data_IF_922665045946
#
_entry.id   IF_922665045946
#
_cell.length_a   1.000
_cell.length_b   1.000
_cell.length_c   1.000
_cell.angle_alpha   90.00
_cell.angle_beta   90.00
_cell.angle_gamma   90.00
#
_symmetry.space_group_name_H-M   'P 1'
#
loop_
_entity.id
_entity.type
_entity.pdbx_description
1 polymer ?
#
# COMPACT_ATOMS: atom_id res chain seq x y z
N UNK A 1 -27.45 -45.32 29.06
CA UNK A 1 -26.58 -44.39 28.93
C UNK A 1 -26.47 -44.29 27.47
N UNK A 2 -26.95 -43.27 27.05
CA UNK A 2 -26.50 -42.60 25.96
C UNK A 2 -24.94 -41.62 25.46
N UNK A 3 -23.97 -42.14 25.23
CA UNK A 3 -23.05 -41.76 24.59
C UNK A 3 -23.48 -40.56 23.73
N UNK A 4 -23.20 -39.55 23.79
CA UNK A 4 -23.65 -38.08 22.53
C UNK A 4 -21.95 -37.98 22.43
N UNK A 5 -21.38 -38.04 21.24
CA UNK A 5 -19.76 -37.91 20.45
C UNK A 5 -20.03 -36.06 20.65
N UNK A 6 -18.90 -35.74 21.61
CA UNK A 6 -18.58 -34.06 21.18
C UNK A 6 -17.99 -34.35 19.61
N UNK A 7 -18.58 -33.54 18.86
CA UNK A 7 -18.61 -32.90 17.22
C UNK A 7 -17.42 -31.84 17.91
N UNK A 8 -16.22 -32.05 17.90
CA UNK A 8 -14.88 -31.12 18.10
C UNK A 8 -15.35 -30.60 16.78
N UNK A 9 -15.95 -29.53 16.77
CA UNK A 9 -16.17 -28.22 15.99
C UNK A 9 -14.56 -27.99 15.82
N UNK A 10 -13.63 -27.97 14.73
CA UNK A 10 -12.86 -27.14 14.40
C UNK A 10 -12.94 -25.46 13.47
N UNK A 11 -13.38 -25.15 14.35
CA UNK A 11 -13.61 -23.58 13.41
C UNK A 11 -12.33 -23.42 12.89
N UNK A 12 -12.17 -22.88 11.69
CA UNK A 12 -10.25 -22.60 10.85
C UNK A 12 -10.60 -21.23 11.78
N UNK A 13 -9.19 -20.86 12.37
CA UNK A 13 -8.41 -19.85 12.52
C UNK A 13 -8.52 -19.00 11.39
N UNK A 14 -9.15 -18.25 11.53
CA UNK A 14 -9.25 -17.04 10.38
C UNK A 14 -7.67 -16.77 10.24
N UNK A 15 -6.76 -17.28 9.39
CA UNK A 15 -5.79 -17.36 8.69
C UNK A 15 -5.63 -15.88 8.74
N UNK A 16 -4.79 -14.68 9.33
CA UNK A 16 -4.87 -13.56 9.01
C UNK A 16 -3.76 -13.30 8.34
N UNK A 17 -4.61 -12.92 6.88
CA UNK A 17 -3.57 -13.44 5.29
C UNK A 17 -2.36 -12.19 5.85
N UNK A 18 -1.30 -12.68 5.91
CA UNK A 18 0.13 -11.63 6.53
C UNK A 18 0.36 -11.41 4.96
N UNK A 19 0.66 -10.44 4.17
CA UNK A 19 1.72 -10.02 3.38
C UNK A 19 3.01 -10.94 3.58
N UNK A 20 3.61 -12.31 2.38
CA UNK A 20 4.63 -12.64 2.37
C UNK A 20 5.74 -11.04 2.63
N UNK A 21 6.72 -11.10 2.84
CA UNK A 21 7.86 -10.41 2.72
C UNK A 21 8.10 -9.20 3.83
N UNK A 22 6.85 -8.93 4.31
CA UNK A 22 6.65 -7.78 4.85
C UNK A 22 6.35 -7.53 6.42
N UNK A 23 6.96 -7.17 7.08
CA UNK A 23 6.50 -7.01 8.69
C UNK A 23 4.99 -6.29 9.18
N UNK A 24 4.82 -6.62 10.29
CA UNK A 24 3.53 -6.20 10.61
C UNK A 24 3.61 -4.75 10.81
N UNK A 25 4.12 -4.18 10.79
CA UNK A 25 4.20 -2.23 10.36
C UNK A 25 5.91 -1.95 9.73
N UNK A 26 5.22 -0.90 8.73
CA UNK A 26 6.25 -0.71 7.97
C UNK A 26 6.10 1.03 8.03
N UNK A 27 7.38 1.57 6.76
CA UNK A 27 7.28 2.86 6.21
C UNK A 27 7.53 2.84 4.86
N UNK A 28 6.95 3.33 4.24
CA UNK A 28 7.26 3.20 2.95
C UNK A 28 7.23 5.10 2.19
N UNK A 29 8.46 5.51 1.64
CA UNK A 29 8.83 7.03 1.53
C UNK A 29 9.11 7.02 -0.07
N UNK A 30 8.38 7.73 -0.73
CA UNK A 30 9.01 8.12 -2.21
C UNK A 30 8.73 9.30 -2.78
N UNK A 31 9.70 8.93 -3.21
CA UNK A 31 10.12 10.73 -4.05
C UNK A 31 9.18 10.92 -5.79
N UNK A 32 8.40 11.30 -6.14
CA UNK A 32 7.58 11.92 -7.13
C UNK A 32 8.01 13.27 -8.21
N UNK A 33 8.62 12.54 -9.26
CA UNK A 33 9.05 13.62 -10.09
C UNK A 33 8.23 14.00 -11.30
N UNK A 34 7.68 15.04 -11.83
CA UNK A 34 6.95 15.11 -12.90
C UNK A 34 6.46 16.98 -13.34
N UNK A 35 5.79 17.33 -14.21
CA UNK A 35 5.25 18.36 -14.57
C UNK A 35 3.58 17.97 -15.01
N UNK A 36 3.21 16.51 -15.19
CA UNK A 36 2.12 15.72 -15.66
C UNK A 36 2.12 14.30 -15.30
N UNK A 37 1.18 13.87 -14.51
CA UNK A 37 1.18 12.61 -14.75
C UNK A 37 0.77 11.57 -15.31
N UNK A 38 0.63 11.99 -16.66
CA UNK A 38 0.12 11.42 -18.22
C UNK A 38 1.57 10.57 -18.18
N UNK A 39 2.63 10.67 -17.48
CA UNK A 39 3.52 9.78 -18.22
C UNK A 39 3.84 8.96 -16.88
N UNK A 40 3.89 7.43 -17.25
CA UNK A 40 3.51 6.26 -15.95
C UNK A 40 4.87 6.19 -15.64
N UNK A 41 5.75 7.07 -14.94
CA UNK A 41 6.97 7.25 -15.04
C UNK A 41 7.27 7.13 -13.04
N UNK A 42 7.59 5.44 -12.81
CA UNK A 42 7.77 4.90 -12.27
C UNK A 42 8.80 5.69 -11.15
N UNK A 43 8.57 5.61 -9.79
CA UNK A 43 8.99 6.14 -8.78
C UNK A 43 10.65 5.49 -8.55
N UNK A 44 11.43 6.31 -8.98
CA UNK A 44 12.72 5.35 -8.17
C UNK A 44 13.25 5.39 -6.89
N UNK A 45 13.50 4.80 -6.45
CA UNK A 45 14.36 5.09 -4.76
C UNK A 45 13.57 5.05 -3.49
N UNK A 46 13.82 4.44 -2.60
CA UNK A 46 14.83 3.38 -2.21
C UNK A 46 14.10 2.31 -1.73
N UNK A 47 14.84 1.01 -1.68
CA UNK A 47 14.35 -0.36 -1.51
C UNK A 47 12.61 -0.94 -2.25
N UNK A 48 12.15 -0.36 -2.64
CA UNK A 48 11.23 -0.46 -3.64
C UNK A 48 10.50 0.40 -4.52
N UNK A 49 9.82 -0.10 -5.32
CA UNK A 49 9.33 0.93 -6.47
C UNK A 49 7.53 1.45 -6.35
N UNK A 50 7.21 2.52 -5.71
CA UNK A 50 5.62 2.61 -5.95
C UNK A 50 5.04 3.28 -7.15
N UNK A 51 4.23 3.10 -7.67
CA UNK A 51 3.89 3.40 -8.72
C UNK A 51 2.28 4.01 -7.78
N UNK A 52 1.57 5.14 -8.46
CA UNK A 52 0.21 6.06 -8.28
C UNK A 52 -0.49 6.16 -9.51
N UNK A 53 -1.90 6.42 -9.23
CA UNK A 53 -2.75 6.57 -10.23
C UNK A 53 -3.60 7.88 -10.00
N UNK A 54 -3.49 8.99 -10.55
CA UNK A 54 -3.78 10.10 -10.09
C UNK A 54 -3.61 11.02 -11.28
N UNK A 55 -4.23 12.32 -11.44
CA UNK A 55 -4.52 13.32 -12.22
C UNK A 55 -3.14 14.15 -12.03
N UNK A 56 -2.88 14.27 -10.69
CA UNK A 56 -2.11 15.24 -9.81
C UNK A 56 -1.14 15.03 -8.97
N UNK A 57 0.26 15.44 -8.56
CA UNK A 57 1.09 15.30 -7.79
C UNK A 57 0.83 15.04 -6.38
N UNK A 58 -0.11 15.62 -6.10
CA UNK A 58 -0.97 15.90 -4.53
C UNK A 58 -1.71 14.78 -4.03
N UNK A 59 -0.93 13.87 -2.95
CA UNK A 59 -1.61 12.71 -2.98
C UNK A 59 -3.13 12.89 -2.47
N UNK A 60 -3.61 13.86 -1.95
CA UNK A 60 -5.24 13.89 -2.05
C UNK A 60 -5.67 13.56 -3.35
N UNK A 61 -5.73 13.28 -4.33
CA UNK A 61 -6.22 12.66 -5.23
C UNK A 61 -5.68 11.62 -6.27
N UNK A 62 -4.80 10.81 -5.45
CA UNK A 62 -4.30 10.00 -5.44
C UNK A 62 -5.48 8.41 -5.39
N UNK A 63 -6.08 7.52 -6.51
CA UNK A 63 -7.31 7.01 -6.21
C UNK A 63 -6.67 5.20 -5.94
N UNK A 64 -5.18 4.97 -6.04
CA UNK A 64 -4.51 3.72 -5.63
C UNK A 64 -2.70 4.18 -5.88
N UNK A 65 -2.33 3.26 -5.37
CA UNK A 65 -0.68 3.46 -5.28
C UNK A 65 -0.13 1.77 -5.58
N UNK A 66 0.72 0.87 -6.35
CA UNK A 66 1.57 -0.22 -6.02
C UNK A 66 2.77 0.19 -5.64
N UNK A 67 3.06 -1.05 -4.29
CA UNK A 67 4.59 -1.25 -4.21
C UNK A 67 4.91 -2.45 -4.42
N UNK A 68 6.24 -2.86 -5.18
CA UNK A 68 7.13 -3.76 -5.31
C UNK A 68 8.17 -3.57 -4.31
N UNK A 69 8.67 -4.96 -3.42
CA UNK A 69 10.38 -5.04 -3.05
C UNK A 69 10.91 -6.36 -3.58
N UNK A 70 12.06 -6.57 -4.02
CA UNK A 70 12.49 -7.59 -4.01
C UNK A 70 12.20 -9.12 -3.05
N UNK A 71 12.14 -10.52 -3.57
CA UNK A 71 11.60 -11.22 -2.99
C UNK A 71 10.36 -10.95 -1.88
N UNK A 72 9.09 -10.75 -2.02
CA UNK A 72 8.24 -10.22 -0.97
C UNK A 72 7.15 -9.87 -2.36
N UNK A 73 6.00 -9.83 -1.51
CA UNK A 73 4.34 -9.64 -1.83
C UNK A 73 5.03 -8.54 -2.82
N UNK A 74 3.96 -8.58 -3.89
CA UNK A 74 3.45 -7.10 -4.42
C UNK A 74 2.35 -6.70 -3.73
N UNK A 75 2.53 -5.47 -3.29
CA UNK A 75 1.18 -4.86 -3.08
C UNK A 75 0.44 -3.52 -3.49
N UNK A 76 -0.89 -3.90 -3.63
CA UNK A 76 -1.92 -2.69 -4.14
C UNK A 76 -2.29 -2.11 -3.39
N UNK A 77 -2.11 -0.55 -2.89
CA UNK A 77 -2.86 0.25 -2.28
C UNK A 77 -3.93 0.73 -2.95
N UNK A 78 -5.32 0.75 -2.47
CA UNK A 78 -6.39 1.54 -2.94
C UNK A 78 -7.08 2.63 -1.68
N UNK A 79 -6.95 3.64 -2.10
CA UNK A 79 -7.70 4.98 -1.06
C UNK A 79 -9.11 4.50 -0.69
N UNK A 80 -9.42 4.97 0.67
CA UNK A 80 -10.54 4.38 1.24
C UNK A 80 -11.25 6.08 0.69
N UNK A 81 -12.11 6.09 0.15
CA UNK A 81 -13.20 7.41 -0.62
C UNK A 81 -12.07 8.76 -0.30
N UNK A 82 -12.26 9.64 0.45
CA UNK A 82 -11.19 10.95 0.34
C UNK A 82 -10.56 11.37 1.36
N UNK A 83 -10.39 10.08 1.95
CA UNK A 83 -9.11 9.81 2.76
C UNK A 83 -7.59 9.72 3.12
N UNK A 84 -7.20 10.01 3.92
CA UNK A 84 -5.57 9.48 3.87
C UNK A 84 -5.04 7.90 4.10
N UNK A 85 -5.86 7.28 3.85
CA UNK A 85 -6.12 5.99 4.58
C UNK A 85 -6.01 4.99 2.91
N UNK A 86 -5.19 3.98 2.76
CA UNK A 86 -5.40 3.19 1.52
C UNK A 86 -5.57 1.48 2.56
N UNK A 87 -6.12 1.11 1.53
CA UNK A 87 -6.46 -0.64 2.11
C UNK A 87 -4.88 -1.20 1.05
N UNK A 88 -4.47 -2.34 1.75
CA UNK A 88 -3.76 -2.94 1.65
C UNK A 88 -4.12 -4.60 0.80
N UNK A 89 -4.02 -4.61 -0.23
CA UNK A 89 -4.16 -6.20 -0.75
C UNK A 89 -3.12 -6.49 -1.65
N UNK A 90 -2.66 -7.56 -0.85
CA UNK A 90 -1.79 -8.70 -2.07
C UNK A 90 -1.94 -8.32 -3.66
N UNK A 91 -1.30 -8.04 -4.39
CA UNK A 91 -1.44 -7.87 -6.20
C UNK A 91 -2.01 -9.03 -6.49
N UNK A 92 -2.96 -8.93 -7.72
CA UNK A 92 -3.46 -10.30 -8.28
C UNK A 92 -4.15 -11.63 -7.26
N UNK A 93 -4.54 -11.31 -6.13
CA UNK A 93 -5.25 -11.81 -5.23
C UNK A 93 -6.54 -11.79 -5.24
N UNK A 94 -7.04 -12.73 -4.06
CA UNK A 94 -8.57 -12.49 -4.12
C UNK A 94 -8.91 -11.41 -3.40
N UNK A 95 -8.40 -10.37 -3.43
CA UNK A 95 -8.96 -9.06 -2.50
C UNK A 95 -9.56 -8.55 -1.39
N UNK A 96 -8.70 -10.14 -0.33
CA UNK A 96 -8.84 -9.90 0.92
C UNK A 96 -7.45 -8.64 1.34
N UNK A 97 -8.57 -7.60 1.95
CA UNK A 97 -7.84 -6.55 2.90
C UNK A 97 -6.72 -7.29 3.53
N UNK A 98 -5.53 -6.76 3.20
CA UNK A 98 -4.24 -8.14 4.59
C UNK A 98 -3.93 -6.41 5.58
N UNK A 99 -4.24 -5.12 5.32
CA UNK A 99 -3.53 -4.17 6.08
C UNK A 99 -4.11 -2.97 5.56
N UNK A 100 -3.51 -1.78 6.19
CA UNK A 100 -3.79 -0.33 5.77
C UNK A 100 -2.52 0.66 5.74
N UNK A 101 -2.46 1.52 4.83
CA UNK A 101 -1.61 2.45 5.18
C UNK A 101 -2.29 3.98 5.14
N UNK A 102 -1.73 4.68 6.15
CA UNK A 102 -1.80 6.46 6.13
C UNK A 102 -0.65 7.02 5.35
N UNK A 103 -1.10 8.25 4.92
CA UNK A 103 0.19 9.22 4.82
C UNK A 103 -0.23 9.79 5.46
N UNK A 104 1.21 10.14 6.48
CA UNK A 104 1.35 10.54 7.79
C UNK A 104 2.55 11.91 7.13
N UNK A 105 3.30 12.42 6.27
CA UNK A 105 3.73 13.37 5.79
C UNK A 105 3.78 13.19 3.79
N UNK A 106 3.46 14.74 3.97
CA UNK A 106 3.64 14.78 2.68
C UNK A 106 4.43 16.02 1.91
N UNK A 107 5.50 16.69 1.66
CA UNK A 107 6.69 17.51 1.12
C UNK A 107 6.75 17.78 -0.18
N UNK A 108 6.08 18.75 -0.71
CA UNK A 108 6.62 19.51 -1.67
C UNK A 108 8.17 20.29 -1.92
N UNK A 109 8.74 19.92 -2.46
CA UNK A 109 10.00 20.63 -2.84
C UNK A 109 9.88 22.11 -3.84
N UNK A 110 10.26 22.82 -3.75
CA UNK A 110 10.37 24.12 -4.64
C UNK A 110 11.04 23.10 -6.13
N UNK A 111 10.02 23.93 -6.83
CA UNK A 111 9.92 23.55 -8.43
C UNK A 111 11.93 24.04 -8.69
N UNK A 112 12.34 22.70 -9.32
CA UNK A 112 13.76 22.39 -9.83
C UNK A 112 13.79 22.80 -11.25
N UNK A 113 14.96 22.75 -12.30
CA UNK A 113 14.20 22.84 -13.27
C UNK A 113 14.16 22.03 -14.24
N UNK A 114 13.47 20.57 -13.16
CA UNK A 114 13.36 19.04 -13.91
C UNK A 114 11.80 19.45 -13.48
N UNK A 115 11.26 19.61 -13.39
CA UNK A 115 9.31 20.17 -12.14
C UNK A 115 9.58 19.94 -10.73
N UNK A 116 8.48 19.82 -10.39
CA UNK A 116 8.27 19.09 -9.04
C UNK A 116 8.70 18.06 -8.33
N UNK A 117 9.27 18.30 -7.33
CA UNK A 117 9.37 16.99 -6.41
C UNK A 117 8.79 16.68 -5.18
N UNK A 118 8.45 15.59 -4.95
CA UNK A 118 7.25 15.44 -4.11
C UNK A 118 7.53 14.15 -2.94
N UNK A 119 7.64 14.53 -1.18
CA UNK A 119 7.99 13.35 -0.81
C UNK A 119 6.81 13.09 -0.38
N UNK A 120 6.78 11.77 0.03
CA UNK A 120 4.80 10.84 0.57
C UNK A 120 6.03 9.92 1.40
N UNK A 121 5.42 9.93 2.70
CA UNK A 121 5.53 8.65 3.79
C UNK A 121 4.67 8.53 4.27
N UNK A 122 4.21 7.60 4.06
CA UNK A 122 3.26 6.63 4.55
C UNK A 122 3.68 5.47 5.44
N UNK A 123 3.11 5.39 6.73
CA UNK A 123 2.74 4.07 7.24
C UNK A 123 1.68 3.20 7.32
N UNK A 124 2.39 1.94 7.50
CA UNK A 124 1.40 0.86 7.30
C UNK A 124 1.48 -0.49 8.24
N UNK A 125 0.50 -1.15 8.32
CA UNK A 125 -0.03 -2.05 9.52
C UNK A 125 -0.55 -3.46 8.86
N UNK A 126 -0.35 -4.59 8.87
CA UNK A 126 -1.07 -5.48 8.65
C UNK A 126 -2.03 -6.56 9.83
N UNK A 127 -2.71 -7.29 9.40
CA UNK A 127 -3.38 -8.08 10.79
C UNK A 127 -3.26 -9.45 10.24
#
# INVERSE_FOLDING_TARGET
MLLLPLALSLVPAAATAKLWGWPDSFSVSADVFGDNISDPNWMRHFDHRLAVGGSYLHPEVWTWAQIQKENSAWVDFWRQGNSDTFNMYESNKDRTVHGQCQIVHFHEEPQHCLGRKVMVLLNCWQW
#
